data_IF_536216255787
#
_entry.id   IF_536216255787
#
_cell.length_a   1.000
_cell.length_b   1.000
_cell.length_c   1.000
_cell.angle_alpha   90.00
_cell.angle_beta   90.00
_cell.angle_gamma   90.00
#
_symmetry.space_group_name_H-M   'P 1'
#
loop_
_entity.id
_entity.type
_entity.pdbx_description
1 polymer ?
#
# COMPACT_ATOMS: atom_id res chain seq x y z
N UNK A 1 1.21 11.34 -4.96
CA UNK A 1 2.15 10.96 -3.10
C UNK A 1 1.11 10.67 -2.18
N UNK A 2 1.35 9.53 -1.35
CA UNK A 2 0.33 9.10 -0.49
C UNK A 2 1.20 9.63 1.11
N UNK A 3 2.50 8.75 0.79
CA UNK A 3 3.50 9.15 1.74
C UNK A 3 4.99 8.38 1.16
N UNK A 4 5.78 8.21 1.90
CA UNK A 4 7.32 7.83 1.99
C UNK A 4 7.72 6.78 2.72
N UNK A 5 8.35 5.83 1.89
CA UNK A 5 8.92 4.13 2.46
C UNK A 5 10.29 4.25 2.44
N UNK A 6 10.92 3.23 3.01
CA UNK A 6 12.45 3.46 3.08
C UNK A 6 12.68 2.25 2.20
N UNK A 7 13.74 2.13 1.33
CA UNK A 7 14.15 1.05 1.27
C UNK A 7 14.86 -0.33 2.14
N UNK A 8 14.63 -1.16 2.48
CA UNK A 8 15.17 -1.82 3.32
C UNK A 8 16.28 -2.97 2.22
N UNK A 9 15.62 -3.85 1.69
CA UNK A 9 16.79 -4.56 0.93
C UNK A 9 15.85 -4.52 -0.83
N UNK A 10 17.09 -4.62 -1.38
CA UNK A 10 16.95 -5.31 -2.84
C UNK A 10 17.80 -6.62 -3.56
N UNK A 11 17.08 -7.74 -2.94
CA UNK A 11 18.06 -9.08 -3.13
C UNK A 11 17.79 -9.49 -4.41
N UNK A 12 18.74 -10.53 -4.82
CA UNK A 12 18.43 -11.58 -6.06
C UNK A 12 17.64 -12.43 -5.52
N UNK A 13 16.87 -13.75 -6.39
CA UNK A 13 16.04 -14.32 -6.30
C UNK A 13 16.44 -15.30 -7.26
N UNK A 14 17.03 -15.08 -8.11
CA UNK A 14 17.57 -16.28 -9.23
C UNK A 14 16.89 -15.44 -10.28
N UNK A 15 17.19 -15.97 -11.69
CA UNK A 15 16.60 -15.99 -13.37
C UNK A 15 16.30 -14.30 -13.53
N UNK A 16 17.02 -13.34 -13.13
CA UNK A 16 17.48 -12.25 -13.47
C UNK A 16 16.17 -11.19 -12.59
N UNK A 17 15.42 -11.62 -11.61
CA UNK A 17 14.23 -11.56 -11.04
C UNK A 17 14.74 -10.71 -9.19
N UNK A 18 14.50 -9.73 -8.87
CA UNK A 18 14.80 -9.45 -7.45
C UNK A 18 13.36 -9.13 -6.40
N UNK A 19 13.86 -9.09 -5.01
CA UNK A 19 12.85 -9.27 -4.02
C UNK A 19 13.02 -7.71 -3.51
N UNK A 20 12.30 -6.88 -3.84
CA UNK A 20 12.47 -5.14 -3.21
C UNK A 20 11.40 -5.55 -1.99
N UNK A 21 12.26 -5.00 -0.72
CA UNK A 21 11.54 -4.80 0.91
C UNK A 21 11.45 -3.21 0.97
N UNK A 22 10.51 -2.64 0.85
CA UNK A 22 9.97 -1.26 1.30
C UNK A 22 9.22 -1.51 2.85
N UNK A 23 10.06 -0.82 3.94
CA UNK A 23 9.40 -0.38 4.48
C UNK A 23 8.15 1.03 4.36
N UNK A 24 7.35 0.80 4.99
CA UNK A 24 6.30 1.04 4.75
C UNK A 24 5.26 1.99 6.47
N UNK A 25 4.88 3.25 6.11
CA UNK A 25 4.42 4.15 7.21
C UNK A 25 2.93 3.45 7.72
N UNK A 26 2.57 3.64 9.03
CA UNK A 26 1.50 3.20 9.46
C UNK A 26 0.32 3.16 8.43
N UNK A 27 -0.19 4.87 8.63
CA UNK A 27 -1.07 5.53 8.13
C UNK A 27 -1.83 4.58 6.76
N UNK A 28 -1.05 4.29 6.05
CA UNK A 28 -0.96 3.50 4.45
C UNK A 28 -1.73 2.13 4.75
N UNK A 29 -1.32 1.55 5.81
CA UNK A 29 -1.38 0.05 5.98
C UNK A 29 -3.13 -0.15 5.72
N UNK A 30 -4.00 0.46 5.32
CA UNK A 30 -5.59 0.43 5.95
C UNK A 30 -5.34 0.47 3.81
N UNK A 31 -4.69 0.92 3.55
CA UNK A 31 -4.60 0.92 1.57
C UNK A 31 -3.59 -0.26 0.89
N UNK A 32 -3.09 -1.08 1.70
CA UNK A 32 -2.17 -2.03 1.40
C UNK A 32 -2.79 -4.00 1.31
N UNK A 33 -2.63 -4.15 0.03
CA UNK A 33 -4.03 -5.64 0.08
C UNK A 33 -2.67 -6.48 -0.33
N UNK A 34 -2.39 -7.84 0.26
CA UNK A 34 -2.00 -9.02 -0.56
C UNK A 34 -2.21 -8.94 -2.01
N UNK A 35 -1.83 -9.53 -2.97
CA UNK A 35 -2.02 -9.29 -4.36
C UNK A 35 -2.71 -8.23 -4.72
N UNK A 36 -2.73 -6.76 -4.16
CA UNK A 36 -3.13 -5.23 -4.56
C UNK A 36 -1.77 -4.49 -5.22
N UNK A 37 -2.19 -3.85 -6.15
CA UNK A 37 -1.43 -2.79 -6.78
C UNK A 37 -0.84 -1.79 -5.94
N UNK A 38 0.30 -0.97 -6.03
CA UNK A 38 1.12 -0.03 -5.41
C UNK A 38 1.67 0.39 -6.45
N UNK A 39 2.18 1.76 -6.45
CA UNK A 39 3.02 2.75 -7.12
C UNK A 39 4.66 2.74 -6.11
N UNK A 40 5.77 2.21 -6.51
CA UNK A 40 6.62 2.88 -6.20
C UNK A 40 7.38 3.58 -6.72
N UNK A 41 7.81 4.85 -6.60
CA UNK A 41 8.58 5.76 -7.45
C UNK A 41 7.83 6.27 -8.64
N UNK A 42 6.61 6.03 -8.79
CA UNK A 42 6.03 5.67 -10.52
C UNK A 42 5.53 4.40 -10.86
N UNK A 43 6.54 3.48 -10.35
CA UNK A 43 6.77 2.21 -10.79
C UNK A 43 5.40 2.02 -10.48
N UNK A 44 4.36 1.17 -11.27
CA UNK A 44 3.09 0.36 -10.84
C UNK A 44 3.74 -1.49 -10.38
N UNK A 45 3.74 -1.83 -9.18
CA UNK A 45 4.05 -2.77 -8.72
C UNK A 45 2.75 -3.63 -8.25
N UNK A 46 3.09 -4.77 -8.17
CA UNK A 46 2.16 -5.64 -7.06
C UNK A 46 2.49 -6.45 -6.10
N UNK A 47 1.68 -6.27 -4.73
CA UNK A 47 2.14 -6.66 -3.64
C UNK A 47 2.31 -8.65 -3.51
N UNK A 48 3.54 -8.57 -3.03
CA UNK A 48 3.87 -10.06 -2.98
C UNK A 48 3.88 -10.46 -1.30
N UNK A 49 4.24 -9.33 -0.68
CA UNK A 49 4.15 -9.76 1.11
C UNK A 49 3.66 -8.59 1.45
N UNK A 50 3.11 -8.69 2.84
CA UNK A 50 2.91 -7.58 3.56
C UNK A 50 2.91 -8.60 5.06
N UNK A 51 3.96 -7.65 6.46
CA UNK A 51 4.67 -8.37 7.60
C UNK A 51 5.29 -7.14 8.27
N UNK A 52 4.03 -6.30 9.45
CA UNK A 52 4.07 -5.84 10.01
C UNK A 52 3.76 -4.42 9.05
N UNK A 53 4.67 -3.27 9.00
CA UNK A 53 5.44 -2.47 8.60
C UNK A 53 6.21 -2.37 7.18
N UNK A 54 6.70 -4.08 6.84
CA UNK A 54 6.99 -4.66 5.88
C UNK A 54 6.39 -5.01 4.75
N UNK A 55 6.48 -4.11 2.83
CA UNK A 55 5.94 -4.45 1.90
C UNK A 55 6.85 -4.89 1.19
N UNK A 56 6.31 -6.53 0.14
CA UNK A 56 7.72 -6.85 -0.57
C UNK A 56 7.41 -7.01 -2.08
N UNK A 57 8.19 -6.81 -2.85
CA UNK A 57 7.44 -6.79 -4.18
C UNK A 57 8.31 -7.75 -5.01
N UNK A 58 7.95 -8.27 -6.25
CA UNK A 58 9.03 -8.73 -7.23
C UNK A 58 9.33 -7.72 -8.07
N UNK A 59 10.48 -7.62 -8.50
CA UNK A 59 11.18 -7.05 -9.80
C UNK A 59 11.63 -7.79 -10.96
N UNK A 60 10.94 -7.67 -11.63
CA UNK A 60 10.70 -8.29 -13.14
C UNK A 60 12.41 -7.83 -14.05
N UNK A 61 13.07 -8.24 -14.87
CA UNK A 61 14.54 -7.67 -15.57
C UNK A 61 14.00 -6.61 -16.01
N UNK A 62 12.62 -6.87 -16.80
CA UNK A 62 12.67 -5.45 -18.32
C UNK A 62 12.63 -4.11 -16.67
N UNK A 63 11.45 -4.53 -15.37
CA UNK A 63 11.37 -3.16 -14.47
C UNK A 63 12.40 -2.91 -14.06
N UNK A 64 13.36 -3.60 -13.94
CA UNK A 64 14.79 -3.34 -13.10
C UNK A 64 15.90 -2.40 -14.48
N UNK A 65 15.90 -3.37 -15.40
CA UNK A 65 16.65 -2.39 -16.59
C UNK A 65 16.35 -0.93 -17.36
N UNK A 66 14.66 -0.70 -16.91
CA UNK A 66 14.16 0.55 -17.27
C UNK A 66 13.22 1.39 -16.49
N UNK A 67 13.92 1.25 -15.11
CA UNK A 67 13.62 2.07 -14.03
C UNK A 67 14.57 2.56 -13.28
N UNK A 68 14.44 3.47 -12.13
CA UNK A 68 15.43 3.75 -11.43
C UNK A 68 15.82 2.92 -10.30
N UNK A 69 15.42 1.47 -10.22
CA UNK A 69 15.54 0.51 -9.57
C UNK A 69 16.99 0.24 -9.53
N UNK A 70 17.63 -0.20 -10.41
CA UNK A 70 19.20 -0.36 -10.30
C UNK A 70 20.27 1.01 -9.94
N UNK A 71 19.80 2.34 -9.35
CA UNK A 71 20.58 3.01 -8.52
C UNK A 71 19.93 2.88 -6.96
N UNK A 72 19.21 2.24 -6.78
CA UNK A 72 18.55 1.94 -5.01
C UNK A 72 19.53 1.87 -4.14
N UNK A 73 19.76 2.13 -3.02
CA UNK A 73 20.52 1.74 -1.70
C UNK A 73 19.76 1.94 -0.38
N UNK A 74 19.72 0.33 -0.08
CA UNK A 74 18.90 0.63 1.62
C UNK A 74 19.06 1.92 2.43
N UNK A 75 17.97 2.04 2.62
CA UNK A 75 17.89 3.67 3.47
C UNK A 75 17.48 4.58 2.23
N UNK A 76 17.12 4.19 1.02
CA UNK A 76 16.40 5.48 0.21
C UNK A 76 14.83 5.57 0.23
N UNK A 77 14.85 6.95 0.17
CA UNK A 77 13.62 7.24 0.73
C UNK A 77 12.78 6.84 -0.45
N UNK A 78 11.31 6.05 -0.50
CA UNK A 78 10.51 5.34 -1.75
C UNK A 78 9.33 6.81 -1.61
N UNK A 79 8.77 6.82 -2.71
CA UNK A 79 7.51 7.80 -2.49
C UNK A 79 6.63 6.72 -3.10
N UNK A 80 5.50 6.31 -1.92
CA UNK A 80 4.67 5.49 -2.43
C UNK A 80 3.64 6.09 -2.80
N UNK A 81 2.25 5.43 -3.73
CA UNK A 81 0.93 6.22 -3.93
C UNK A 81 0.14 4.35 -3.42
N UNK A 82 -0.69 4.70 -3.29
CA UNK A 82 -1.65 3.30 -2.82
C UNK A 82 -2.80 3.18 -3.92
N UNK A 83 -3.21 2.03 -4.00
CA UNK A 83 -4.02 1.99 -5.31
C UNK A 83 -5.15 2.98 -5.05
N UNK A 84 -5.83 3.68 -6.11
CA UNK A 84 -7.02 4.45 -5.99
C UNK A 84 -8.14 3.81 -5.88
N UNK A 85 -8.60 2.38 -6.19
CA UNK A 85 -9.44 1.94 -5.97
C UNK A 85 -9.77 1.55 -4.53
N UNK A 86 -9.00 1.41 -3.36
CA UNK A 86 -8.32 1.29 -1.72
C UNK A 86 -9.01 2.50 -1.51
N UNK A 87 -8.44 3.72 -2.06
CA UNK A 87 -8.81 5.12 -1.57
C UNK A 87 -10.75 4.87 -1.83
N UNK A 88 -11.26 4.74 -2.76
CA UNK A 88 -12.44 4.83 -3.73
C UNK A 88 -13.31 4.61 -2.47
N UNK A 89 -13.14 2.97 -2.20
CA UNK A 89 -13.59 2.30 -1.10
C UNK A 89 -13.74 2.29 0.03
N UNK A 90 -12.38 3.37 0.71
CA UNK A 90 -12.28 3.98 2.31
C UNK A 90 -13.71 5.49 1.75
N UNK A 91 -13.53 5.86 0.75
CA UNK A 91 -14.13 7.33 0.76
C UNK A 91 -15.90 6.72 0.78
N UNK A 92 -15.93 5.77 0.58
CA UNK A 92 -17.63 4.91 0.56
C UNK A 92 -17.97 4.82 1.76
N UNK A 93 -17.12 3.80 2.47
CA UNK A 93 -17.18 3.13 3.24
C UNK A 93 -17.31 4.66 4.65
N UNK A 94 -16.42 5.42 4.95
CA UNK A 94 -16.52 6.65 5.37
C UNK A 94 -18.09 7.50 5.32
N UNK A 95 -18.63 7.39 4.02
CA UNK A 95 -20.04 8.09 3.77
C UNK A 95 -21.19 6.90 4.58
N UNK A 96 -20.78 5.69 4.28
CA UNK A 96 -21.82 5.23 5.04
C UNK A 96 -22.25 5.12 6.82
N UNK A 97 -20.85 5.19 7.30
CA UNK A 97 -20.40 4.96 8.71
C UNK A 97 -21.25 6.55 9.40
N UNK A 98 -21.85 7.10 7.98
CA UNK A 98 -22.48 8.63 8.57
C UNK A 98 -24.01 8.21 9.29
N UNK A 99 -24.11 6.92 9.66
CA UNK A 99 -25.58 6.65 10.71
C UNK A 99 -24.76 5.87 11.79
N UNK A 100 -24.96 6.71 12.49
CA UNK A 100 -24.92 6.48 14.48
C UNK A 100 -25.41 4.82 14.62
N UNK A 101 -25.10 4.33 15.55
CA UNK A 101 -25.43 2.90 16.20
C UNK A 101 -27.31 3.53 16.50
N UNK A 102 -28.32 2.38 15.36
CA UNK A 102 -29.57 3.05 16.28
C UNK A 102 -29.40 2.44 17.61
N UNK A 103 -29.41 3.47 18.97
CA UNK A 103 -29.61 3.12 20.46
C UNK A 103 -31.01 3.11 20.67
N UNK A 104 -31.18 2.66 21.65
CA UNK A 104 -32.63 2.55 21.86
C UNK A 104 -33.59 3.84 22.80
N UNK A 105 -32.47 4.73 22.87
CA UNK A 105 -33.02 6.22 23.12
C UNK A 105 -33.18 6.63 21.88
N UNK A 106 -32.49 6.88 20.69
CA UNK A 106 -32.83 7.26 19.53
C UNK A 106 -34.56 6.67 18.83
N UNK A 107 -34.23 5.59 19.49
CA UNK A 107 -35.72 5.07 18.92
C UNK A 107 -37.03 5.43 19.77
N UNK A 108 -36.90 6.09 20.40
CA UNK A 108 -37.93 6.61 21.78
C UNK A 108 -38.35 7.81 21.46
N UNK A 109 -36.99 8.54 21.00
CA UNK A 109 -36.87 10.01 20.16
C UNK A 109 -37.98 9.78 19.01
N UNK A 110 -37.74 9.22 18.27
CA UNK A 110 -38.76 8.84 17.42
C UNK A 110 -40.29 8.10 17.32
N UNK A 111 -40.48 8.28 18.53
CA UNK A 111 -41.65 7.10 18.62
C UNK A 111 -41.99 6.01 18.23
N UNK A 112 -40.61 5.41 18.48
CA UNK A 112 -40.96 3.67 18.26
C UNK A 112 -40.93 3.33 19.78
#
# INVERSE_FOLDING_TARGET
>A
MDGTGELVSLDALGDENWWLRVRVPADLDGFLVYKGSIAIDGISLTIASLESDLLSVTIIPHTYRNTTLAGYRPGARLNLECDILAKHVEKLLRKLEVKAPLTVEKLRENGY
#
